data_IF_962556741636
#
_entry.id   IF_962556741636
#
_cell.length_a   1.000
_cell.length_b   1.000
_cell.length_c   1.000
_cell.angle_alpha   90.00
_cell.angle_beta   90.00
_cell.angle_gamma   90.00
#
_symmetry.space_group_name_H-M   'P 1'
#
loop_
_entity.id
_entity.type
_entity.pdbx_description
1 polymer ?
#
# COMPACT_ATOMS: atom_id res chain seq x y z
N UNK A 1 -65.05 42.75 -7.30
CA UNK A 1 -66.08 42.60 -6.26
C UNK A 1 -66.61 40.62 -6.26
N UNK A 2 -66.34 40.05 -5.16
CA UNK A 2 -66.43 40.66 -3.68
C UNK A 2 -65.67 39.27 -2.90
N UNK A 3 -65.24 39.74 -2.03
CA UNK A 3 -64.91 39.08 -0.58
C UNK A 3 -64.07 38.12 -0.37
N UNK A 4 -62.52 38.37 0.02
CA UNK A 4 -61.96 37.48 0.87
C UNK A 4 -62.50 37.80 2.05
N UNK A 5 -62.72 35.93 2.76
CA UNK A 5 -62.74 36.01 4.28
C UNK A 5 -61.94 35.15 5.01
N UNK A 6 -60.68 35.56 5.86
CA UNK A 6 -60.06 34.81 6.01
C UNK A 6 -60.55 34.06 7.16
N UNK A 7 -59.96 32.77 7.25
CA UNK A 7 -60.02 31.54 8.18
C UNK A 7 -59.34 31.50 9.02
N UNK A 8 -57.99 31.63 9.95
CA UNK A 8 -57.01 31.37 10.58
C UNK A 8 -57.36 29.75 11.18
N UNK A 9 -57.07 29.04 10.98
CA UNK A 9 -56.85 27.80 11.47
C UNK A 9 -55.65 27.05 11.96
N UNK A 10 -55.50 27.62 13.43
CA UNK A 10 -54.48 27.52 14.17
C UNK A 10 -53.51 25.83 14.11
N UNK A 11 -53.16 25.64 13.48
CA UNK A 11 -52.12 24.31 13.67
C UNK A 11 -51.08 23.99 14.63
N UNK A 12 -51.48 23.79 16.04
CA UNK A 12 -50.93 22.97 16.78
C UNK A 12 -49.83 22.32 16.47
N UNK A 13 -48.49 22.32 16.27
CA UNK A 13 -47.19 21.33 15.73
C UNK A 13 -47.23 20.87 17.02
N UNK A 14 -47.28 19.21 16.97
CA UNK A 14 -46.84 18.21 18.09
C UNK A 14 -45.37 18.14 17.45
N UNK A 15 -44.11 18.47 18.17
CA UNK A 15 -42.92 18.44 18.40
C UNK A 15 -42.83 17.04 19.04
N UNK A 16 -42.96 15.69 18.27
CA UNK A 16 -42.51 14.84 18.71
C UNK A 16 -40.84 14.71 18.82
N UNK A 17 -40.03 14.40 19.91
CA UNK A 17 -38.83 14.26 19.93
C UNK A 17 -38.77 13.17 19.35
N UNK A 18 -37.89 12.97 18.45
CA UNK A 18 -37.23 11.85 18.00
C UNK A 18 -36.42 11.33 18.48
N UNK A 19 -36.26 10.41 18.93
CA UNK A 19 -34.88 9.92 20.12
C UNK A 19 -34.53 8.66 19.16
N UNK A 20 -33.30 9.44 18.05
CA UNK A 20 -32.38 8.74 17.41
C UNK A 20 -31.37 7.69 18.45
N UNK A 21 -32.03 6.77 18.87
CA UNK A 21 -31.01 5.50 19.56
C UNK A 21 -29.10 5.54 18.45
N UNK A 22 -28.21 5.80 19.13
CA UNK A 22 -27.29 5.99 18.12
C UNK A 22 -27.35 3.75 18.34
N UNK A 23 -27.11 3.16 17.24
CA UNK A 23 -26.94 1.85 17.54
C UNK A 23 -25.41 1.96 17.21
N UNK A 24 -24.82 1.86 18.41
CA UNK A 24 -23.29 1.35 18.78
C UNK A 24 -22.98 -0.11 18.36
N UNK A 25 -23.36 -0.43 17.19
CA UNK A 25 -22.57 -1.12 16.14
C UNK A 25 -21.33 -0.88 15.84
N UNK A 26 -20.67 -1.63 17.40
CA UNK A 26 -18.98 -1.87 17.29
C UNK A 26 -18.74 -2.72 16.61
N UNK A 27 -18.32 -2.91 15.32
CA UNK A 27 -17.87 -3.77 14.34
C UNK A 27 -16.65 -4.12 14.73
N UNK A 28 -17.20 -5.58 15.22
CA UNK A 28 -15.96 -6.24 15.62
C UNK A 28 -15.23 -7.09 14.35
N UNK A 29 -14.16 -6.56 13.79
CA UNK A 29 -13.37 -6.86 12.45
C UNK A 29 -12.46 -8.14 13.22
N UNK A 30 -12.99 -9.47 12.44
CA UNK A 30 -11.81 -10.63 12.84
C UNK A 30 -10.56 -10.18 12.69
N UNK A 31 -9.32 -11.22 13.41
CA UNK A 31 -8.47 -10.84 13.40
C UNK A 31 -8.13 -10.87 11.93
N UNK A 32 -7.33 -10.27 11.53
CA UNK A 32 -6.77 -10.30 10.10
C UNK A 32 -4.89 -10.38 9.72
N UNK A 33 -4.58 -10.86 9.37
CA UNK A 33 -3.10 -11.58 8.97
C UNK A 33 -2.62 -11.39 7.42
N UNK A 34 -1.77 -9.73 7.28
CA UNK A 34 -1.15 -10.13 6.08
C UNK A 34 0.66 -10.37 5.83
N UNK A 35 0.59 -11.56 4.37
CA UNK A 35 1.70 -12.05 4.25
C UNK A 35 2.56 -11.44 3.28
N UNK A 36 3.80 -10.73 3.34
CA UNK A 36 4.70 -10.63 2.03
C UNK A 36 5.62 -11.46 1.93
N UNK A 37 5.71 -11.87 0.80
CA UNK A 37 6.93 -12.35 0.09
C UNK A 37 7.91 -11.37 -0.39
N UNK A 38 9.05 -11.58 0.13
CA UNK A 38 10.77 -10.72 -0.19
C UNK A 38 11.09 -11.39 -1.39
N UNK A 39 12.11 -10.29 -1.67
CA UNK A 39 13.27 -10.93 -2.65
C UNK A 39 12.93 -11.38 -4.16
N UNK A 40 11.53 -11.27 -4.81
CA UNK A 40 10.83 -11.68 -6.16
C UNK A 40 11.82 -10.81 -6.91
N UNK A 41 11.58 -11.43 -8.26
CA UNK A 41 12.29 -11.08 -9.49
C UNK A 41 13.62 -11.59 -9.77
N UNK A 42 14.23 -12.64 -8.96
CA UNK A 42 15.35 -13.52 -9.30
C UNK A 42 15.22 -14.65 -9.84
N UNK A 43 14.01 -15.37 -9.15
CA UNK A 43 13.92 -16.86 -9.67
C UNK A 43 12.81 -17.12 -10.34
N UNK A 44 12.89 -17.54 -12.01
CA UNK A 44 11.56 -17.18 -12.34
C UNK A 44 10.55 -18.44 -12.18
N UNK A 45 10.86 -19.45 -11.74
CA UNK A 45 10.18 -20.80 -11.29
C UNK A 45 9.02 -20.55 -10.13
N UNK A 46 10.24 -20.49 -9.03
CA UNK A 46 9.55 -20.16 -7.93
C UNK A 46 8.75 -18.34 -7.97
N UNK A 47 9.27 -17.79 -8.39
CA UNK A 47 8.06 -16.33 -8.82
C UNK A 47 6.92 -16.91 -9.35
N UNK A 48 7.27 -17.56 -10.40
CA UNK A 48 5.89 -17.98 -11.53
C UNK A 48 4.69 -18.70 -9.99
N UNK A 49 5.44 -19.41 -9.60
CA UNK A 49 4.67 -20.26 -8.17
C UNK A 49 3.79 -19.33 -7.43
N UNK A 50 4.57 -18.59 -6.70
CA UNK A 50 3.96 -17.54 -5.61
C UNK A 50 2.96 -16.71 -6.62
N UNK A 51 3.29 -15.93 -7.69
CA UNK A 51 2.31 -15.41 -9.08
C UNK A 51 1.18 -15.62 -9.07
N UNK A 52 0.79 -17.06 -8.79
CA UNK A 52 -0.42 -17.82 -9.27
C UNK A 52 -1.05 -18.63 -8.01
N UNK A 53 -0.40 -18.83 -6.73
CA UNK A 53 -1.45 -19.32 -5.75
C UNK A 53 -2.23 -18.80 -5.65
N UNK A 54 -3.53 -19.40 -4.86
CA UNK A 54 -4.66 -18.52 -4.34
C UNK A 54 -4.65 -18.12 -3.50
N UNK A 55 -3.96 -17.89 -2.62
CA UNK A 55 -3.98 -17.75 -1.34
C UNK A 55 -3.58 -15.96 -1.74
N UNK A 56 -4.02 -14.76 -1.22
CA UNK A 56 -4.09 -13.08 -1.03
C UNK A 56 -2.62 -13.03 -0.27
N UNK A 57 -1.68 -13.19 -1.09
CA UNK A 57 -0.15 -12.46 -0.64
C UNK A 57 0.14 -11.29 -1.56
N UNK A 58 0.96 -10.32 -1.00
CA UNK A 58 1.36 -9.36 -1.52
C UNK A 58 2.94 -9.78 -1.54
N UNK A 59 3.45 -9.44 -2.60
CA UNK A 59 4.85 -9.79 -3.62
C UNK A 59 5.70 -8.56 -3.81
N UNK A 60 7.10 -8.51 -3.07
CA UNK A 60 7.91 -7.81 -3.14
C UNK A 60 8.97 -7.57 -3.69
N UNK A 61 9.29 -6.75 -4.66
CA UNK A 61 10.17 -7.24 -6.33
C UNK A 61 11.66 -6.12 -5.48
N UNK A 62 12.33 -6.64 -5.83
CA UNK A 62 13.99 -6.14 -6.26
C UNK A 62 13.41 -5.58 -7.43
N UNK A 63 14.23 -3.86 -7.35
CA UNK A 63 14.42 -3.31 -8.72
C UNK A 63 14.92 -4.08 -9.48
N UNK A 64 15.37 -3.61 -10.85
CA UNK A 64 15.74 -4.30 -11.90
C UNK A 64 16.38 -5.93 -12.09
N UNK A 65 15.77 -6.56 -11.59
CA UNK A 65 16.30 -8.25 -11.89
C UNK A 65 15.82 -8.66 -12.94
N UNK A 66 16.48 -9.64 -13.54
CA UNK A 66 16.06 -10.13 -14.97
C UNK A 66 14.69 -10.85 -14.77
N UNK A 67 14.04 -11.15 -13.80
CA UNK A 67 12.32 -11.22 -14.15
C UNK A 67 11.35 -10.81 -13.36
N UNK A 68 11.86 -9.22 -12.31
CA UNK A 68 11.03 -8.37 -12.23
C UNK A 68 9.86 -7.87 -12.81
N UNK A 69 10.08 -7.58 -14.00
CA UNK A 69 8.91 -6.58 -14.81
C UNK A 69 7.95 -8.18 -15.55
N UNK A 70 8.36 -9.25 -15.93
CA UNK A 70 7.71 -10.58 -16.09
C UNK A 70 6.97 -10.75 -14.91
N UNK A 71 7.58 -10.73 -13.90
CA UNK A 71 7.08 -11.70 -12.71
C UNK A 71 6.32 -10.71 -12.14
N UNK A 72 5.72 -8.99 -12.36
CA UNK A 72 5.13 -8.17 -11.53
C UNK A 72 3.68 -8.57 -12.27
N UNK A 73 3.69 -8.07 -13.70
CA UNK A 73 2.66 -8.52 -14.54
C UNK A 73 2.02 -9.83 -14.33
N UNK A 74 2.78 -10.49 -14.60
CA UNK A 74 2.38 -12.14 -13.85
C UNK A 74 1.19 -12.21 -12.38
N UNK A 75 1.84 -11.30 -11.77
CA UNK A 75 1.66 -11.24 -10.12
C UNK A 75 0.23 -10.40 -10.07
N UNK A 76 0.37 -9.63 -10.78
CA UNK A 76 -1.10 -8.18 -10.71
C UNK A 76 -2.25 -8.98 -11.59
N UNK A 77 -1.81 -9.98 -12.95
CA UNK A 77 -2.95 -10.49 -13.55
C UNK A 77 -3.97 -11.77 -12.39
N UNK A 78 -2.75 -11.87 -11.82
CA UNK A 78 -3.17 -12.57 -10.66
C UNK A 78 -3.47 -12.43 -9.46
N UNK A 79 -3.91 -11.24 -9.20
CA UNK A 79 -4.40 -10.26 -8.53
C UNK A 79 -3.68 -10.01 -6.75
N UNK A 80 -2.45 -10.62 -7.23
CA UNK A 80 -1.44 -9.78 -6.21
C UNK A 80 -1.26 -8.55 -6.04
N UNK A 81 -1.32 -8.02 -4.80
CA UNK A 81 -0.44 -6.44 -4.13
C UNK A 81 0.98 -6.75 -4.73
N UNK A 82 1.58 -5.66 -5.03
CA UNK A 82 2.97 -5.24 -5.57
C UNK A 82 3.44 -4.39 -4.57
N UNK A 83 4.64 -4.74 -4.11
CA UNK A 83 5.40 -3.86 -3.65
C UNK A 83 6.67 -3.47 -4.19
N UNK A 84 7.80 -2.45 -3.99
CA UNK A 84 9.00 -2.49 -4.10
C UNK A 84 9.87 -2.94 -3.10
N UNK A 85 10.82 -3.75 -3.03
CA UNK A 85 11.36 -4.10 -2.16
C UNK A 85 12.73 -3.13 -2.15
N UNK A 86 12.95 -2.78 -1.33
CA UNK A 86 13.94 -1.61 -1.86
C UNK A 86 15.21 -1.49 -0.85
N UNK A 87 16.35 -2.25 -1.88
CA UNK A 87 17.96 -2.31 -1.00
C UNK A 87 18.14 -0.94 -0.52
N UNK A 88 18.66 -1.43 0.79
CA UNK A 88 18.89 -0.58 1.92
C UNK A 88 20.20 -1.13 2.71
N UNK A 89 21.13 0.02 2.69
CA UNK A 89 22.63 -0.52 3.41
C UNK A 89 22.12 -1.21 5.04
N UNK A 90 23.44 -2.12 4.93
CA UNK A 90 23.22 -2.83 6.37
C UNK A 90 24.61 -2.84 7.15
N UNK A 91 24.00 -3.00 8.61
CA UNK A 91 25.39 -2.87 9.32
C UNK A 91 26.51 -3.90 9.06
N UNK A 92 26.37 -5.03 8.27
CA UNK A 92 27.59 -6.39 7.90
C UNK A 92 27.92 -6.02 6.50
N UNK A 93 27.72 -4.69 5.83
CA UNK A 93 28.45 -4.24 4.19
C UNK A 93 27.96 -5.55 3.33
N UNK A 94 26.84 -6.01 3.41
CA UNK A 94 26.91 -6.81 1.90
C UNK A 94 26.47 -5.95 1.30
N UNK A 95 26.33 -6.77 -0.09
CA UNK A 95 26.51 -5.78 -1.18
C UNK A 95 25.20 -5.46 -1.29
N UNK A 96 24.36 -4.15 -2.18
CA UNK A 96 22.37 -4.04 -2.25
C UNK A 96 22.23 -4.59 -3.83
N UNK A 97 23.30 -4.31 -4.89
CA UNK A 97 22.61 -4.70 -5.88
C UNK A 97 22.35 -3.60 -6.62
N UNK A 98 21.69 -3.02 -7.21
CA UNK A 98 21.29 -2.10 -8.19
C UNK A 98 20.10 -1.78 -7.63
N UNK A 99 19.88 -0.42 -7.25
CA UNK A 99 18.87 0.49 -6.95
C UNK A 99 19.24 0.65 -5.14
N UNK A 100 20.17 -0.02 -4.47
CA UNK A 100 21.06 0.59 -3.23
C UNK A 100 20.42 1.90 -2.84
N UNK A 101 20.27 2.29 -2.01
CA UNK A 101 19.91 3.55 -0.69
C UNK A 101 21.33 3.48 0.34
N UNK A 102 22.16 4.33 0.21
CA UNK A 102 23.04 4.40 1.11
C UNK A 102 23.29 5.46 2.16
N UNK A 103 24.02 5.46 3.53
CA UNK A 103 24.00 6.61 4.05
C UNK A 103 24.53 8.26 3.50
N UNK A 104 25.88 7.93 2.52
CA UNK A 104 26.28 9.16 1.79
C UNK A 104 25.81 9.44 0.90
N UNK A 105 24.21 9.29 0.73
CA UNK A 105 23.48 9.71 -0.54
C UNK A 105 22.87 10.80 0.56
N UNK A 106 23.10 12.32 -0.68
CA UNK A 106 21.58 13.12 -0.18
C UNK A 106 20.45 12.97 -0.38
N UNK A 107 19.59 13.80 -0.25
CA UNK A 107 18.30 13.28 -0.37
C UNK A 107 18.02 13.39 -1.65
N UNK A 108 18.19 14.33 -3.09
CA UNK A 108 18.23 14.40 -4.13
C UNK A 108 18.39 13.13 -4.43
N UNK A 109 19.21 12.63 -4.48
CA UNK A 109 20.22 11.38 -5.06
C UNK A 109 19.42 9.76 -4.16
N UNK A 110 18.61 10.09 -3.13
CA UNK A 110 18.25 9.14 -2.47
C UNK A 110 16.59 8.97 -2.77
N UNK A 111 15.92 10.40 -3.53
CA UNK A 111 14.71 10.44 -4.20
C UNK A 111 14.63 9.87 -5.43
N UNK A 112 15.89 10.59 -5.91
CA UNK A 112 16.18 9.58 -7.86
C UNK A 112 16.07 8.54 -7.66
N UNK A 113 16.86 7.74 -6.67
CA UNK A 113 17.37 6.37 -6.89
C UNK A 113 15.96 5.46 -6.74
N UNK A 114 15.06 6.55 -5.69
CA UNK A 114 13.72 5.48 -5.49
C UNK A 114 12.66 5.51 -6.34
N UNK A 115 12.86 6.37 -7.09
CA UNK A 115 11.88 6.92 -8.25
C UNK A 115 12.36 5.75 -9.11
N UNK A 116 13.43 6.02 -9.75
CA UNK A 116 13.58 4.71 -10.77
C UNK A 116 13.65 3.31 -10.02
N UNK A 117 13.70 3.01 -8.73
CA UNK A 117 13.26 1.87 -8.44
C UNK A 117 11.93 2.01 -8.73
N UNK A 118 11.14 2.60 -7.89
CA UNK A 118 9.60 2.35 -7.85
C UNK A 118 9.11 2.26 -9.65
N UNK A 119 9.66 2.87 -10.98
CA UNK A 119 9.43 2.88 -12.05
C UNK A 119 9.96 1.71 -12.68
N UNK A 120 10.96 0.61 -12.00
CA UNK A 120 11.44 -0.73 -12.85
C UNK A 120 10.23 -1.71 -12.56
N UNK A 121 9.58 -1.39 -11.46
CA UNK A 121 7.91 -2.37 -11.32
C UNK A 121 7.09 -2.01 -11.72
N UNK A 122 6.33 -2.42 -12.49
CA UNK A 122 4.94 -2.15 -12.86
C UNK A 122 4.11 -2.37 -11.56
N UNK A 123 2.97 -1.31 -11.53
CA UNK A 123 1.57 -1.86 -10.75
C UNK A 123 2.37 -1.79 -9.01
N UNK A 124 3.05 -1.23 -8.81
CA UNK A 124 3.95 -1.00 -6.90
C UNK A 124 2.54 0.07 -6.41
N UNK A 125 2.15 -0.62 -5.05
CA UNK A 125 1.29 0.21 -4.05
C UNK A 125 1.94 0.44 -3.26
N UNK A 126 3.00 -0.35 -2.93
CA UNK A 126 3.65 0.15 -1.65
C UNK A 126 5.42 -0.63 -1.65
N UNK A 127 5.82 0.00 -0.67
CA UNK A 127 7.22 0.11 -0.34
C UNK A 127 7.88 -0.82 0.59
N UNK A 128 8.75 -1.95 0.55
CA UNK A 128 9.19 -2.59 1.83
C UNK A 128 10.80 -2.57 1.46
N UNK A 129 11.47 -2.32 2.63
CA UNK A 129 13.21 -2.31 2.61
C UNK A 129 13.98 -3.83 2.47
N UNK A 130 14.53 -4.08 1.85
CA UNK A 130 15.39 -4.85 1.71
C UNK A 130 16.64 -4.74 2.46
N UNK A 131 16.69 -5.28 3.48
CA UNK A 131 18.09 -5.48 4.60
C UNK A 131 17.66 -4.16 5.16
N UNK A 132 18.76 -3.32 5.27
CA UNK A 132 18.21 -1.53 5.68
C UNK A 132 19.15 -1.47 7.42
N UNK A 133 19.42 -2.51 7.77
CA UNK A 133 19.73 -1.96 9.29
C UNK A 133 21.09 -0.77 10.14
N UNK A 134 21.32 -0.50 8.47
CA UNK A 134 22.46 0.99 8.99
C UNK A 134 21.47 2.21 8.33
N UNK A 135 20.73 1.90 7.22
CA UNK A 135 20.16 3.27 6.71
C UNK A 135 18.48 3.83 7.58
N UNK A 136 18.02 2.48 8.02
CA UNK A 136 17.01 2.88 9.06
C UNK A 136 17.18 3.46 10.10
N UNK A 137 18.39 3.70 11.03
CA UNK A 137 18.95 4.04 11.82
C UNK A 137 19.10 5.69 11.56
N UNK A 138 18.76 6.56 10.48
CA UNK A 138 19.73 7.65 9.92
C UNK A 138 18.63 8.49 10.18
N UNK A 139 18.23 9.33 11.05
CA UNK A 139 17.18 10.35 10.79
C UNK A 139 17.23 11.57 9.42
N UNK A 140 17.78 11.40 9.03
CA UNK A 140 18.28 12.25 7.54
C UNK A 140 18.83 11.38 6.50
N UNK A 141 18.40 11.66 4.99
CA UNK A 141 19.29 10.96 4.44
C UNK A 141 20.95 11.73 4.26
#
# INVERSE_FOLDING_TARGET
MTATRAFIVGLAVLLAPCLATAEEGSASYPPTIAIIIDDMGYNLQEGKRLARMDQPLSLSFLPFRRHTVPLAQLAFRHHKEIMLHAPMANTRDIGLGAGGLTPDMDEISVARTLRRSLQAIPHVSGVNNHMGSLLTQQMLP
#
